data_IF_757111476095
#
_entry.id   IF_757111476095
#
_cell.length_a   1.000
_cell.length_b   1.000
_cell.length_c   1.000
_cell.angle_alpha   90.00
_cell.angle_beta   90.00
_cell.angle_gamma   90.00
#
_symmetry.space_group_name_H-M   'P 1'
#
loop_
_entity.id
_entity.type
_entity.pdbx_description
1 polymer ?
#
# COMPACT_ATOMS: atom_id res chain seq x y z
N UNK A 1 18.32 15.56 -28.07
CA UNK A 1 18.28 15.76 -26.52
C UNK A 1 17.67 14.69 -27.33
N UNK A 2 17.69 14.36 -27.49
CA UNK A 2 16.57 13.10 -27.67
C UNK A 2 17.36 12.38 -27.60
N UNK A 3 18.19 11.55 -27.12
CA UNK A 3 18.51 10.11 -26.39
C UNK A 3 17.99 9.83 -25.29
N UNK A 4 18.23 11.25 -24.30
CA UNK A 4 17.70 11.18 -22.99
C UNK A 4 16.16 11.64 -22.85
N UNK A 5 15.51 12.34 -23.48
CA UNK A 5 13.73 11.65 -23.80
C UNK A 5 13.21 10.13 -24.07
N UNK A 6 14.19 9.83 -25.00
CA UNK A 6 13.62 8.41 -25.24
C UNK A 6 13.81 8.01 -23.91
N UNK A 7 15.54 7.82 -23.17
CA UNK A 7 15.82 6.57 -22.51
C UNK A 7 14.23 7.56 -21.27
N UNK A 8 14.16 8.47 -20.91
CA UNK A 8 12.75 8.40 -19.87
C UNK A 8 11.79 7.56 -20.37
N UNK A 9 11.01 7.67 -21.67
CA UNK A 9 10.12 7.10 -22.31
C UNK A 9 10.18 5.25 -22.18
N UNK A 10 11.89 5.29 -22.28
CA UNK A 10 11.59 3.77 -22.01
C UNK A 10 12.12 2.77 -20.66
N UNK A 11 11.96 3.89 -20.08
CA UNK A 11 12.90 3.33 -18.72
C UNK A 11 11.39 3.01 -17.50
N UNK A 12 11.23 4.27 -17.30
CA UNK A 12 10.57 4.75 -16.25
C UNK A 12 9.47 4.89 -15.78
N UNK A 13 8.76 3.51 -16.09
CA UNK A 13 7.16 3.35 -16.11
C UNK A 13 6.99 2.95 -14.94
N UNK A 14 6.10 3.35 -13.86
CA UNK A 14 6.13 3.07 -12.43
C UNK A 14 4.59 3.08 -12.69
N UNK A 15 4.43 1.43 -11.93
CA UNK A 15 2.52 1.64 -11.68
C UNK A 15 2.27 1.93 -10.51
N UNK A 16 0.96 3.32 -10.70
CA UNK A 16 0.70 4.39 -9.23
C UNK A 16 -0.03 3.80 -8.35
N UNK A 17 0.21 3.94 -7.39
CA UNK A 17 -0.31 3.43 -6.22
C UNK A 17 -0.29 4.08 -4.82
N UNK A 18 -1.31 3.45 -3.89
CA UNK A 18 -1.00 4.18 -2.45
C UNK A 18 -0.77 3.22 -1.89
N UNK A 19 -0.59 3.62 -0.37
CA UNK A 19 -0.60 3.12 0.90
C UNK A 19 -1.03 3.75 1.82
N UNK A 20 -1.79 3.26 2.96
CA UNK A 20 -2.55 3.58 3.84
C UNK A 20 -2.19 3.42 5.30
N UNK A 21 -1.45 4.41 6.15
CA UNK A 21 -0.92 4.15 7.48
C UNK A 21 -2.71 4.12 8.27
N UNK A 22 -2.98 3.08 9.09
CA UNK A 22 -4.18 3.69 10.07
C UNK A 22 -4.28 3.43 11.66
N UNK A 23 -3.98 4.82 12.02
CA UNK A 23 -3.45 4.69 13.35
C UNK A 23 -4.96 5.30 14.31
N UNK A 24 -5.12 3.59 15.56
CA UNK A 24 -6.18 3.72 16.25
C UNK A 24 -5.70 5.25 17.43
N UNK A 25 -6.55 5.17 18.56
CA UNK A 25 -6.60 5.78 19.37
C UNK A 25 -5.04 6.15 20.26
N UNK A 26 -4.49 4.43 20.34
CA UNK A 26 -3.31 4.18 21.20
C UNK A 26 -1.97 4.64 20.39
N UNK A 27 -2.38 5.33 19.35
CA UNK A 27 -1.34 5.24 17.65
C UNK A 27 -0.93 4.07 17.51
N UNK A 28 -1.35 3.29 17.24
CA UNK A 28 -1.21 1.29 16.90
C UNK A 28 -1.30 1.41 15.45
N UNK A 29 -0.50 0.86 14.31
CA UNK A 29 -0.68 1.12 13.34
C UNK A 29 -1.98 -0.20 12.67
N UNK A 30 -2.21 -0.35 11.95
CA UNK A 30 -2.86 -1.40 11.17
C UNK A 30 -2.02 -2.18 10.37
N UNK A 31 -1.92 -3.35 10.22
CA UNK A 31 -1.38 -4.49 9.31
C UNK A 31 -1.68 -5.55 9.64
N UNK A 32 -1.86 -6.14 8.38
CA UNK A 32 -2.97 -7.48 7.93
C UNK A 32 -1.16 -8.43 7.49
N UNK A 33 -1.90 -9.54 7.17
CA UNK A 33 -1.05 -10.64 6.91
C UNK A 33 -1.64 -11.20 5.65
N UNK A 34 -1.07 -11.28 4.72
CA UNK A 34 -1.42 -11.90 3.34
C UNK A 34 -1.77 -13.19 3.28
N UNK A 35 -2.27 -13.79 2.36
CA UNK A 35 -2.40 -14.58 2.36
C UNK A 35 -1.69 -15.95 1.45
N UNK A 36 -0.12 -14.89 1.17
CA UNK A 36 0.94 -15.70 0.81
C UNK A 36 1.23 -17.38 1.04
N UNK A 37 1.56 -18.16 0.35
CA UNK A 37 1.50 -20.00 0.96
C UNK A 37 2.64 -20.19 1.74
N UNK A 38 4.40 -19.82 1.07
CA UNK A 38 6.06 -19.72 1.40
C UNK A 38 5.59 -18.60 2.86
N UNK A 39 5.68 -17.76 2.94
CA UNK A 39 6.29 -16.29 4.11
C UNK A 39 4.77 -15.64 3.69
N UNK A 40 3.76 -15.64 4.68
CA UNK A 40 2.76 -14.37 5.17
C UNK A 40 2.87 -13.47 5.35
N UNK A 41 3.61 -12.03 4.14
CA UNK A 41 4.03 -11.34 4.36
C UNK A 41 2.51 -10.48 5.31
N UNK A 42 3.23 -9.39 6.38
CA UNK A 42 2.40 -8.25 7.32
C UNK A 42 2.79 -7.11 6.14
N UNK A 43 1.59 -6.29 6.27
CA UNK A 43 1.67 -5.21 5.49
C UNK A 43 0.76 -4.17 5.75
N UNK A 44 1.13 -2.91 5.27
CA UNK A 44 -0.38 -2.04 5.51
C UNK A 44 -1.25 -1.89 4.18
N UNK A 45 -2.32 -1.69 4.19
CA UNK A 45 -3.20 -1.59 3.28
C UNK A 45 -2.57 -0.45 2.16
N UNK A 46 -2.24 -1.49 0.81
CA UNK A 46 -2.27 -0.37 -0.38
C UNK A 46 -2.63 -0.87 -1.72
N UNK A 47 -2.77 -0.58 -2.51
CA UNK A 47 -2.85 -1.14 -3.81
C UNK A 47 -3.10 0.11 -5.12
N UNK A 48 -3.35 0.11 -6.09
CA UNK A 48 -3.17 0.75 -7.16
C UNK A 48 -4.36 2.12 -7.47
N UNK A 49 -3.85 2.79 -7.95
CA UNK A 49 -4.94 4.17 -8.25
C UNK A 49 -5.85 3.99 -9.45
N UNK A 50 -6.44 3.87 -9.87
CA UNK A 50 -7.51 3.10 -10.92
C UNK A 50 -7.16 4.58 -11.96
N UNK A 51 -7.79 3.87 -12.86
CA UNK A 51 -7.85 5.21 -14.49
C UNK A 51 -8.95 6.45 -13.86
N UNK A 52 -8.06 7.56 -13.79
CA UNK A 52 -9.01 8.62 -13.39
C UNK A 52 -9.25 8.78 -12.20
N UNK A 53 -9.32 7.81 -11.54
CA UNK A 53 -8.85 8.15 -9.93
C UNK A 53 -7.91 9.28 -9.30
N UNK A 54 -8.52 10.02 -7.98
CA UNK A 54 -7.56 10.51 -7.71
C UNK A 54 -6.78 9.84 -6.78
N UNK A 55 -5.74 10.26 -6.46
CA UNK A 55 -4.59 9.07 -5.18
C UNK A 55 -5.35 9.28 -3.66
N UNK A 56 -6.29 10.03 -3.56
CA UNK A 56 -6.86 10.46 -1.83
C UNK A 56 -8.15 9.11 -2.06
N UNK A 57 -8.88 9.47 -3.48
CA UNK A 57 -10.35 8.65 -3.03
C UNK A 57 -9.38 6.96 -3.63
N UNK A 58 -8.19 6.86 -4.01
CA UNK A 58 -7.69 5.33 -4.06
C UNK A 58 -7.55 4.94 -2.88
N UNK A 59 -6.94 6.06 -2.28
CA UNK A 59 -6.36 5.31 -0.70
C UNK A 59 -7.89 4.66 0.18
N UNK A 60 -8.87 5.55 0.23
CA UNK A 60 -10.10 5.25 0.83
C UNK A 60 -10.53 4.35 0.29
N UNK A 61 -10.82 4.13 -0.91
CA UNK A 61 -10.90 2.57 -2.04
C UNK A 61 -10.32 1.57 -0.63
N UNK A 62 -9.30 1.60 -1.18
CA UNK A 62 -8.42 0.33 -0.57
C UNK A 62 -8.54 0.04 0.86
N UNK A 63 -8.50 1.38 1.17
CA UNK A 63 -8.50 0.55 2.81
C UNK A 63 -9.87 0.06 3.24
N UNK A 64 -11.15 0.61 2.21
CA UNK A 64 -12.69 0.39 2.75
C UNK A 64 -12.46 -1.38 2.26
N UNK A 65 -11.70 -1.72 0.95
CA UNK A 65 -11.52 -2.74 0.07
C UNK A 65 -10.51 -4.34 1.30
N UNK A 66 -9.88 -3.25 1.69
CA UNK A 66 -9.28 -4.56 2.73
C UNK A 66 -9.00 -4.40 4.21
N UNK A 67 -9.86 -3.15 4.66
CA UNK A 67 -10.16 -3.04 5.93
C UNK A 67 -11.46 -3.35 6.81
N UNK A 68 -12.72 -2.86 5.54
CA UNK A 68 -13.70 -2.57 6.19
C UNK A 68 -14.43 -1.45 6.64
N UNK A 69 -13.25 -0.46 6.36
CA UNK A 69 -13.76 0.50 7.14
C UNK A 69 -14.20 1.08 6.30
N UNK A 70 -15.36 2.05 6.82
CA UNK A 70 -16.33 3.02 6.24
C UNK A 70 -16.52 4.68 6.17
N UNK A 71 -15.86 4.29 7.60
CA UNK A 71 -16.28 5.48 7.81
C UNK A 71 -15.73 5.71 10.00
N UNK A 72 -15.68 6.77 10.88
CA UNK A 72 -15.16 6.97 11.72
C UNK A 72 -13.54 7.10 11.77
N UNK A 73 -13.61 7.78 10.78
CA UNK A 73 -11.95 7.69 10.48
C UNK A 73 -11.72 9.33 9.23
N UNK A 74 -10.52 10.01 10.00
CA UNK A 74 -9.96 11.41 8.98
C UNK A 74 -8.73 10.91 8.08
N UNK A 75 -8.48 11.80 7.36
CA UNK A 75 -7.06 11.66 6.47
C UNK A 75 -6.13 12.80 6.79
N UNK A 76 -5.62 12.29 7.84
CA UNK A 76 -4.67 13.49 8.44
C UNK A 76 -3.20 13.93 7.98
N UNK A 77 -2.67 13.39 7.00
CA UNK A 77 -1.43 13.83 6.06
C UNK A 77 -1.22 12.96 5.01
N UNK A 78 -0.93 13.30 4.36
CA UNK A 78 -0.62 12.78 2.64
C UNK A 78 0.77 13.66 2.16
N UNK A 79 1.47 12.02 2.17
CA UNK A 79 3.05 12.39 1.65
C UNK A 79 3.23 13.44 0.45
N UNK A 80 3.77 14.34 0.39
CA UNK A 80 4.06 15.33 -0.64
C UNK A 80 5.20 14.71 -1.59
N UNK A 81 5.88 13.81 -1.88
CA UNK A 81 6.20 12.72 -3.26
C UNK A 81 5.95 11.84 -2.53
N UNK A 82 5.90 11.28 -4.57
CA UNK A 82 5.89 9.82 -4.99
C UNK A 82 7.63 8.60 -3.58
N UNK A 83 6.65 7.85 -3.49
CA UNK A 83 7.85 6.87 -3.40
C UNK A 83 8.04 5.54 -4.33
N UNK A 84 9.25 5.43 -4.69
CA UNK A 84 9.13 4.48 -5.85
C UNK A 84 10.12 3.48 -5.84
N UNK A 85 9.46 2.03 -5.82
CA UNK A 85 9.57 1.09 -5.19
C UNK A 85 10.00 -0.23 -6.94
N UNK A 86 10.87 -0.33 -7.02
CA UNK A 86 11.26 -0.86 -8.34
C UNK A 86 11.85 -2.49 -7.97
N UNK A 87 10.71 -2.80 -9.14
CA UNK A 87 11.02 -4.44 -9.04
C UNK A 87 12.24 -4.85 -9.61
N UNK A 88 12.17 -6.20 -8.61
CA UNK A 88 13.51 -6.89 -9.54
C UNK A 88 13.73 -7.09 -11.25
N UNK A 89 14.42 -7.15 -11.67
CA UNK A 89 14.90 -7.61 -13.03
C UNK A 89 14.00 -8.53 -13.28
N UNK A 90 13.80 -9.38 -13.01
CA UNK A 90 13.73 -11.16 -13.47
C UNK A 90 11.68 -10.93 -13.28
N UNK A 91 10.95 -9.93 -12.58
CA UNK A 91 9.87 -10.19 -12.29
C UNK A 91 9.03 -8.69 -13.16
N UNK A 92 10.41 -7.76 -13.45
CA UNK A 92 9.46 -7.19 -14.24
C UNK A 92 9.23 -7.41 -15.95
N UNK A 93 9.26 -8.21 -16.08
CA UNK A 93 8.36 -8.82 -17.46
C UNK A 93 7.47 -9.95 -17.16
N UNK A 94 7.48 -10.15 -15.83
CA UNK A 94 5.88 -10.73 -15.50
C UNK A 94 4.57 -10.45 -15.02
N UNK A 95 5.12 -9.33 -14.10
CA UNK A 95 3.91 -9.01 -13.06
C UNK A 95 3.49 -7.45 -14.45
N UNK A 96 2.41 -7.37 -14.88
CA UNK A 96 1.59 -5.88 -15.28
C UNK A 96 1.70 -6.07 -16.70
N UNK A 97 1.89 -7.25 -17.34
CA UNK A 97 2.84 -7.74 -18.39
C UNK A 97 3.99 -7.14 -19.00
N UNK A 98 4.86 -6.76 -17.86
CA UNK A 98 6.04 -6.53 -18.33
C UNK A 98 5.69 -4.74 -18.52
N UNK A 99 4.80 -3.96 -18.18
CA UNK A 99 4.28 -2.81 -18.62
C UNK A 99 5.26 -1.91 -17.63
N UNK A 100 5.60 -2.10 -16.15
CA UNK A 100 6.19 -1.33 -15.44
C UNK A 100 7.75 -1.69 -14.82
N UNK A 101 8.67 -1.38 -14.44
CA UNK A 101 9.60 -1.31 -13.96
C UNK A 101 9.42 -1.35 -12.19
N UNK A 102 8.15 -0.97 -11.44
CA UNK A 102 8.22 -0.80 -10.47
C UNK A 102 6.78 -0.01 -10.20
N UNK A 103 6.91 0.52 -9.30
CA UNK A 103 5.14 1.02 -8.54
C UNK A 103 6.08 2.53 -7.69
N UNK A 104 5.19 3.04 -7.63
CA UNK A 104 5.71 4.64 -6.70
C UNK A 104 4.39 4.63 -6.52
N UNK A 105 3.84 5.44 -5.10
CA UNK A 105 2.82 5.39 -3.77
C UNK A 105 2.85 6.36 -3.22
N UNK A 106 1.70 7.09 -2.94
CA UNK A 106 1.58 8.25 -2.29
C UNK A 106 0.91 7.62 -1.09
N UNK A 107 1.67 8.04 -0.11
CA UNK A 107 1.07 7.21 1.47
C UNK A 107 0.56 7.94 2.21
N UNK A 108 -0.97 8.33 2.68
CA UNK A 108 -1.69 9.15 3.65
C UNK A 108 -1.66 7.79 4.46
N UNK A 109 -1.74 9.28 6.06
CA UNK A 109 -1.95 9.12 7.52
C UNK A 109 -3.39 9.04 7.92
N UNK A 110 -3.95 7.90 8.64
CA UNK A 110 -5.75 7.92 8.30
C UNK A 110 -5.62 7.59 9.93
N UNK A 111 -6.47 8.82 10.85
CA UNK A 111 -6.88 8.21 12.03
C UNK A 111 -8.21 7.97 12.03
N UNK A 112 -8.04 6.62 12.64
CA UNK A 112 -9.26 5.56 12.48
C UNK A 112 -9.54 5.77 14.23
N UNK A 113 -11.00 6.48 14.80
CA UNK A 113 -11.53 6.59 15.86
C UNK A 113 -12.49 5.74 16.07
N UNK A 114 -13.19 4.99 14.88
CA UNK A 114 -13.99 4.17 15.50
C UNK A 114 -13.88 2.61 16.54
N UNK A 115 -14.25 1.49 16.55
CA UNK A 115 -14.04 0.53 17.42
C UNK A 115 -13.26 -0.71 16.31
N UNK A 116 -13.04 -1.60 16.84
CA UNK A 116 -12.37 -2.66 16.63
C UNK A 116 -13.46 -3.34 15.40
N UNK A 117 -14.67 -3.64 15.82
CA UNK A 117 -15.72 -4.48 15.27
C UNK A 117 -15.87 -3.57 14.32
N UNK A 118 -15.44 -2.69 13.89
CA UNK A 118 -16.14 -1.92 12.33
C UNK A 118 -14.93 -2.56 11.44
N UNK A 119 -13.72 -3.19 12.00
CA UNK A 119 -12.88 -3.69 10.94
C UNK A 119 -13.58 -5.20 10.81
N UNK A 120 -13.45 -5.00 9.37
CA UNK A 120 -13.59 -6.69 8.74
C UNK A 120 -13.13 -7.22 7.71
N UNK A 121 -12.11 -7.96 7.79
CA UNK A 121 -10.90 -8.45 6.51
C UNK A 121 -11.64 -9.29 5.51
N UNK A 122 -12.61 -9.62 5.78
CA UNK A 122 -13.22 -10.87 4.96
C UNK A 122 -14.35 -9.73 3.92
N UNK A 123 -13.32 -9.00 3.22
CA UNK A 123 -14.31 -8.35 2.30
C UNK A 123 -14.61 -9.10 1.15
N UNK A 124 -15.36 -8.62 -0.15
CA UNK A 124 -15.68 -9.45 -1.46
C UNK A 124 -14.00 -9.80 -1.84
N UNK A 125 -13.12 -9.44 -1.86
CA UNK A 125 -11.56 -9.58 -2.78
C UNK A 125 -10.65 -10.03 -0.85
N UNK A 126 -10.90 -10.39 -0.79
CA UNK A 126 -10.20 -10.67 0.77
C UNK A 126 -8.62 -10.39 0.48
N UNK A 127 -7.85 -9.90 1.02
CA UNK A 127 -6.12 -9.35 0.92
C UNK A 127 -5.51 -9.72 1.87
N UNK A 128 -5.95 -9.74 3.02
CA UNK A 128 -5.62 -10.42 4.52
C UNK A 128 -6.37 -11.59 5.09
N UNK A 129 -5.38 -12.94 5.63
CA UNK A 129 -6.14 -13.72 6.38
C UNK A 129 -6.12 -13.48 7.58
N UNK A 130 -5.46 -12.57 8.34
CA UNK A 130 -5.44 -11.57 9.60
C UNK A 130 -5.03 -10.24 10.06
N UNK A 131 -5.13 -9.72 10.90
CA UNK A 131 -4.83 -8.28 11.52
C UNK A 131 -4.32 -8.35 12.82
N UNK A 132 -3.79 -7.05 12.46
CA UNK A 132 -3.46 -6.93 14.31
C UNK A 132 -3.51 -5.21 14.32
N UNK A 133 -2.93 -4.51 15.51
CA UNK A 133 -2.49 -3.96 15.80
C UNK A 133 -1.06 -3.72 16.53
N UNK A 134 -0.13 -2.56 15.50
CA UNK A 134 0.74 -3.05 16.26
C UNK A 134 2.02 -1.94 16.05
N UNK A 135 2.89 -1.87 16.85
CA UNK A 135 3.66 -0.68 17.24
C UNK A 135 4.75 -0.37 15.93
N UNK A 136 4.92 1.20 15.86
CA UNK A 136 6.41 1.20 15.17
C UNK A 136 7.26 0.34 15.23
N UNK A 137 7.51 -0.07 16.40
CA UNK A 137 9.09 -0.86 16.16
C UNK A 137 8.57 -2.23 16.02
N UNK A 138 7.31 -2.70 16.26
CA UNK A 138 7.29 -4.20 15.65
C UNK A 138 6.79 -4.23 13.73
N UNK A 139 6.40 -2.90 13.67
CA UNK A 139 6.67 -2.99 12.05
C UNK A 139 7.85 -3.38 10.98
N UNK A 140 8.55 -2.41 12.04
CA UNK A 140 10.43 -2.04 11.37
C UNK A 140 10.39 -4.00 11.48
N UNK A 141 10.61 -4.92 12.48
CA UNK A 141 10.99 -5.87 12.73
C UNK A 141 10.04 -7.15 11.30
N UNK A 142 9.19 -6.66 11.44
CA UNK A 142 8.25 -7.31 10.13
C UNK A 142 8.23 -6.86 8.86
N UNK A 143 8.47 -5.85 8.48
CA UNK A 143 8.55 -5.25 6.81
C UNK A 143 10.70 -4.71 6.68
N UNK A 144 10.87 -4.59 7.77
CA UNK A 144 12.24 -4.18 7.20
C UNK A 144 12.97 -4.73 6.43
N UNK A 145 13.04 -6.39 7.08
CA UNK A 145 14.25 -7.12 6.07
C UNK A 145 13.86 -6.96 4.58
N UNK A 146 12.88 -6.56 4.23
CA UNK A 146 12.14 -6.76 2.71
C UNK A 146 12.63 -5.56 1.75
N UNK A 147 12.39 -4.01 2.68
CA UNK A 147 12.67 -3.04 1.99
C UNK A 147 14.12 -2.14 2.45
N UNK A 148 14.87 -2.76 3.74
CA UNK A 148 16.24 -2.25 4.27
C UNK A 148 17.01 -2.20 2.77
N UNK A 149 16.97 -3.10 2.00
CA UNK A 149 17.94 -3.12 1.03
C UNK A 149 17.59 -2.15 -0.55
#
# INVERSE_FOLDING_TARGET
MNSISSDSKKIKRYRRGVGVIILNKKRKIFIGQRFDKDKAAWQMPQGGIDRGEKAIEAAKREMQEETGIKKNFRVMHESNDWHYYDLPMHLQKKLWRGRYVGQKQRWYVIDFYGSDNEINIKTKRPEFQTWRWSTKNEILSLIVPFKSK
#
